data_IF_628074796664
#
_entry.id   IF_628074796664
#
_cell.length_a   1.000
_cell.length_b   1.000
_cell.length_c   1.000
_cell.angle_alpha   90.00
_cell.angle_beta   90.00
_cell.angle_gamma   90.00
#
_symmetry.space_group_name_H-M   'P 1'
#
loop_
_entity.id
_entity.type
_entity.pdbx_description
1 polymer ?
#
# COMPACT_ATOMS: atom_id res chain seq x y z
N UNK A 1 12.65 -23.21 -3.66
CA UNK A 1 12.60 -21.77 -3.03
C UNK A 1 12.26 -21.29 -3.99
N UNK A 2 11.29 -20.33 -4.28
CA UNK A 2 10.79 -18.86 -5.24
C UNK A 2 11.47 -17.96 -5.52
N UNK A 3 11.82 -17.53 -6.63
CA UNK A 3 12.64 -16.76 -7.10
C UNK A 3 12.36 -15.32 -6.40
N UNK A 4 11.20 -14.97 -6.21
CA UNK A 4 10.34 -14.21 -5.60
C UNK A 4 10.66 -13.68 -3.79
N UNK A 5 10.67 -15.37 -3.64
CA UNK A 5 10.89 -15.12 -1.95
C UNK A 5 12.09 -15.26 -1.51
N UNK A 6 13.23 -15.35 -2.48
CA UNK A 6 14.71 -15.16 -2.51
C UNK A 6 15.13 -13.67 -2.38
N UNK A 7 14.05 -13.08 -3.46
CA UNK A 7 14.87 -11.26 -3.78
C UNK A 7 13.72 -10.59 -2.16
N UNK A 8 12.59 -11.04 -2.16
CA UNK A 8 12.27 -10.69 -0.60
C UNK A 8 13.00 -10.43 0.55
N UNK A 9 13.19 -11.47 0.83
CA UNK A 9 14.13 -11.59 1.77
C UNK A 9 15.56 -11.17 1.82
N UNK A 10 16.26 -10.96 0.21
CA UNK A 10 16.99 -9.80 0.50
C UNK A 10 17.53 -8.68 0.55
N UNK A 11 16.04 -8.19 -0.14
CA UNK A 11 15.97 -6.86 0.38
C UNK A 11 15.29 -6.46 1.46
N UNK A 12 14.81 -7.60 2.39
CA UNK A 12 14.66 -7.48 4.19
C UNK A 12 16.13 -7.22 4.80
N UNK A 13 16.75 -8.05 4.07
CA UNK A 13 18.21 -7.82 5.17
C UNK A 13 18.64 -6.44 4.33
N UNK A 14 18.99 -5.93 3.20
CA UNK A 14 19.23 -5.17 2.81
C UNK A 14 18.72 -3.22 3.13
N UNK A 15 17.45 -3.28 3.96
CA UNK A 15 16.65 -2.49 4.70
C UNK A 15 17.18 -2.55 6.18
N UNK A 16 17.90 -3.06 6.88
CA UNK A 16 18.28 -3.38 7.84
C UNK A 16 19.53 -1.56 7.59
N UNK A 17 20.05 -1.85 9.09
CA UNK A 17 20.98 -0.55 9.65
C UNK A 17 22.15 -1.02 8.65
N UNK A 18 23.03 -0.18 8.32
CA UNK A 18 24.61 -0.39 7.78
C UNK A 18 24.47 -0.75 6.40
N UNK A 19 23.53 -0.60 5.60
CA UNK A 19 23.36 -0.66 4.24
C UNK A 19 24.01 0.53 3.59
N UNK A 20 23.89 2.03 4.12
CA UNK A 20 23.90 2.83 3.88
C UNK A 20 22.15 3.55 3.60
N UNK A 21 21.92 4.64 4.28
CA UNK A 21 20.98 5.29 4.34
C UNK A 21 19.94 4.83 3.20
N UNK A 22 20.53 5.60 1.61
CA UNK A 22 19.82 5.22 0.23
C UNK A 22 19.18 4.12 0.15
N UNK A 23 20.46 3.04 0.07
CA UNK A 23 20.51 1.70 -0.11
C UNK A 23 19.20 1.29 1.32
N UNK A 24 19.21 1.51 2.37
CA UNK A 24 17.97 0.91 2.83
C UNK A 24 16.35 1.12 2.97
N UNK A 25 16.11 2.58 2.59
CA UNK A 25 14.99 3.07 1.91
C UNK A 25 14.87 2.95 0.57
N UNK A 26 15.28 2.73 -0.21
CA UNK A 26 15.03 1.39 -2.06
C UNK A 26 14.97 0.13 -1.34
N UNK A 27 15.71 -0.31 -0.73
CA UNK A 27 15.40 -1.89 -0.31
C UNK A 27 13.79 -2.26 0.15
N UNK A 28 13.64 -1.02 1.25
CA UNK A 28 12.02 -0.96 1.78
C UNK A 28 11.15 -0.64 0.89
N UNK A 29 11.26 0.23 0.10
CA UNK A 29 10.54 0.66 -1.16
C UNK A 29 10.19 -0.75 -1.83
N UNK A 30 11.69 -1.10 -2.19
CA UNK A 30 11.13 -2.27 -3.11
C UNK A 30 10.14 -3.33 -2.74
N UNK A 31 10.48 -3.34 -1.09
CA UNK A 31 9.78 -4.94 -0.33
C UNK A 31 8.37 -4.05 -0.09
N UNK A 32 7.73 -2.69 -0.21
CA UNK A 32 6.39 -2.79 -0.17
C UNK A 32 5.67 -2.52 -1.46
N UNK A 33 6.24 -2.79 -2.68
CA UNK A 33 5.83 -3.82 -4.01
C UNK A 33 6.14 -5.03 -4.12
N UNK A 34 6.96 -5.90 -3.56
CA UNK A 34 7.14 -7.02 -3.96
C UNK A 34 6.08 -7.68 -2.98
N UNK A 35 5.58 -8.46 -3.71
CA UNK A 35 4.58 -10.15 -2.67
C UNK A 35 5.39 -10.93 -2.02
N UNK A 36 5.42 -11.30 -0.55
CA UNK A 36 5.98 -11.74 0.33
C UNK A 36 6.73 -12.96 -0.04
N UNK A 37 6.23 -13.73 -1.18
CA UNK A 37 6.69 -15.23 -2.20
C UNK A 37 6.75 -15.83 -1.48
N UNK A 38 7.00 -17.32 -1.69
CA UNK A 38 6.39 -18.55 -0.90
C UNK A 38 4.51 -18.58 -0.64
N UNK A 39 4.30 -17.69 -1.71
CA UNK A 39 2.69 -17.72 -1.12
C UNK A 39 1.82 -17.54 -2.47
N UNK A 40 0.97 -18.14 -3.06
CA UNK A 40 -0.36 -17.71 -4.08
C UNK A 40 -0.24 -17.67 -5.35
N UNK A 41 0.97 -16.83 -5.67
CA UNK A 41 1.15 -16.10 -7.00
C UNK A 41 0.48 -17.46 -8.52
N UNK A 42 1.04 -18.35 -8.08
CA UNK A 42 0.39 -19.74 -8.52
C UNK A 42 -0.86 -19.81 -8.26
N UNK A 43 -1.56 -19.84 -7.04
CA UNK A 43 -2.86 -19.87 -6.91
C UNK A 43 -3.55 -19.13 -7.42
N UNK A 44 -3.43 -18.18 -8.19
CA UNK A 44 -3.99 -16.69 -9.20
C UNK A 44 -4.24 -18.01 -10.10
N UNK A 45 -3.59 -18.42 -10.64
CA UNK A 45 -3.26 -19.20 -12.16
C UNK A 45 -3.63 -20.38 -12.11
N UNK A 46 -3.14 -21.18 -11.46
CA UNK A 46 -3.41 -22.48 -11.26
C UNK A 46 -4.98 -22.61 -10.18
N UNK A 47 -5.17 -21.79 -9.65
CA UNK A 47 -6.47 -21.93 -9.08
C UNK A 47 -7.53 -21.52 -9.81
N UNK A 48 -7.76 -20.33 -10.54
CA UNK A 48 -8.78 -20.63 -11.26
C UNK A 48 -8.70 -21.58 -12.92
N UNK A 49 -7.60 -22.26 -13.01
CA UNK A 49 -7.57 -23.48 -13.60
C UNK A 49 -8.49 -24.62 -12.94
N UNK A 50 -7.95 -24.90 -11.75
CA UNK A 50 -8.71 -25.87 -11.11
C UNK A 50 -10.03 -25.59 -11.14
N UNK A 51 -10.41 -24.21 -10.81
CA UNK A 51 -12.04 -24.44 -10.64
C UNK A 51 -12.58 -24.72 -12.28
N UNK A 52 -12.07 -24.08 -12.85
CA UNK A 52 -12.71 -24.31 -14.93
C UNK A 52 -12.74 -26.11 -14.60
N UNK A 53 -11.37 -26.63 -14.17
CA UNK A 53 -11.42 -28.22 -14.51
C UNK A 53 -12.17 -29.22 -13.71
N UNK A 54 -12.83 -28.52 -12.45
CA UNK A 54 -13.46 -29.58 -10.85
C UNK A 54 -14.83 -29.18 -11.66
N UNK A 55 -15.38 -28.00 -12.19
CA UNK A 55 -16.23 -27.71 -12.60
C UNK A 55 -17.07 -27.88 -14.03
N UNK A 56 -16.09 -28.60 -14.57
CA UNK A 56 -16.15 -29.11 -16.16
C UNK A 56 -16.10 -28.10 -17.14
N UNK A 57 -15.23 -26.51 -16.84
CA UNK A 57 -15.70 -25.43 -17.57
C UNK A 57 -14.72 -26.10 -18.85
N UNK A 58 -14.48 -25.47 -20.35
CA UNK A 58 -13.81 -25.82 -20.97
C UNK A 58 -12.53 -25.12 -20.73
N UNK A 59 -11.59 -25.64 -21.17
CA UNK A 59 -9.80 -24.91 -21.30
C UNK A 59 -9.23 -25.16 -22.51
N UNK A 60 -8.92 -24.50 -23.64
CA UNK A 60 -8.56 -24.38 -24.58
C UNK A 60 -8.98 -25.87 -25.51
N UNK A 61 -8.60 -26.83 -25.32
CA UNK A 61 -9.18 -28.22 -26.16
C UNK A 61 -9.91 -29.12 -25.29
N UNK A 62 -9.81 -28.94 -24.10
CA UNK A 62 -10.50 -30.08 -23.55
C UNK A 62 -11.72 -29.70 -23.34
N UNK A 63 -13.11 -30.81 -24.26
CA UNK A 63 -14.32 -30.61 -24.04
C UNK A 63 -14.87 -29.59 -22.37
N UNK A 64 -16.29 -29.23 -22.32
CA UNK A 64 -16.55 -28.71 -21.00
C UNK A 64 -17.92 -27.73 -21.50
N UNK A 65 -17.95 -27.04 -20.42
CA UNK A 65 -19.07 -25.97 -20.65
C UNK A 65 -18.58 -24.40 -21.10
N UNK A 66 -18.84 -24.40 -22.60
CA UNK A 66 -18.38 -23.12 -22.90
C UNK A 66 -18.80 -21.80 -22.43
N UNK A 67 -18.11 -21.15 -21.19
CA UNK A 67 -18.42 -19.57 -20.77
C UNK A 67 -16.95 -18.74 -21.37
N UNK A 68 -17.63 -17.80 -22.38
CA UNK A 68 -16.43 -17.11 -23.23
C UNK A 68 -15.92 -16.25 -22.00
N UNK A 69 -16.75 -15.36 -20.76
CA UNK A 69 -16.18 -14.62 -19.99
C UNK A 69 -14.81 -15.49 -19.25
N UNK A 70 -15.06 -16.53 -18.53
CA UNK A 70 -14.46 -17.43 -17.85
C UNK A 70 -13.38 -17.73 -18.50
N UNK A 71 -12.90 -17.79 -19.96
CA UNK A 71 -11.90 -17.82 -20.58
C UNK A 71 -10.83 -16.63 -21.11
N UNK A 72 -12.13 -15.68 -21.35
CA UNK A 72 -11.28 -14.54 -21.61
C UNK A 72 -10.55 -14.03 -20.13
N UNK A 73 -11.21 -14.14 -18.99
CA UNK A 73 -10.70 -13.89 -17.97
C UNK A 73 -9.73 -14.35 -17.26
N UNK A 74 -9.61 -16.18 -17.42
CA UNK A 74 -8.68 -16.68 -17.42
C UNK A 74 -7.11 -16.73 -18.45
N UNK A 75 -7.43 -16.47 -19.76
CA UNK A 75 -6.27 -16.17 -20.11
C UNK A 75 -5.45 -14.90 -19.84
N UNK A 76 -6.82 -13.36 -19.03
CA UNK A 76 -6.22 -12.19 -18.88
C UNK A 76 -5.26 -12.59 -17.37
N UNK A 77 -5.64 -13.33 -16.94
CA UNK A 77 -5.29 -13.96 -15.22
C UNK A 77 -3.72 -14.41 -15.75
N UNK A 78 -3.81 -15.59 -16.60
CA UNK A 78 -2.40 -15.66 -17.19
C UNK A 78 -1.48 -15.39 -17.09
N UNK A 79 -1.73 -14.08 -18.12
CA UNK A 79 -0.83 -13.15 -18.98
C UNK A 79 -0.46 -12.02 -17.62
N UNK A 80 -1.27 -11.58 -16.88
CA UNK A 80 -1.16 -10.30 -15.96
C UNK A 80 -2.28 -10.02 -14.65
N UNK A 81 -2.20 -10.35 -13.60
CA UNK A 81 -3.08 -10.71 -12.36
C UNK A 81 -2.86 -8.79 -12.01
N UNK A 82 -4.35 -8.25 -12.06
CA UNK A 82 -4.22 -7.15 -11.55
C UNK A 82 -5.12 -6.91 -10.00
N UNK A 83 -5.14 -5.62 -9.61
CA UNK A 83 -6.30 -5.07 -8.50
C UNK A 83 -7.49 -5.07 -8.92
N UNK A 84 -7.87 -5.56 -10.28
CA UNK A 84 -9.33 -4.77 -10.97
C UNK A 84 -9.80 -6.30 -10.82
N UNK A 85 -9.06 -7.37 -10.83
CA UNK A 85 -9.67 -8.62 -10.75
C UNK A 85 -10.37 -9.53 -9.51
N UNK A 86 -9.89 -8.53 -8.62
CA UNK A 86 -10.79 -8.49 -7.53
C UNK A 86 -12.13 -7.73 -7.59
N UNK A 87 -12.35 -7.03 -8.45
CA UNK A 87 -13.70 -6.13 -8.22
C UNK A 87 -14.41 -6.90 -9.59
N UNK A 88 -13.77 -7.95 -10.58
CA UNK A 88 -14.32 -8.43 -11.85
C UNK A 88 -15.02 -9.61 -11.26
N UNK A 89 -13.74 -10.63 -10.10
CA UNK A 89 -14.40 -11.51 -8.99
C UNK A 89 -15.41 -11.54 -8.39
N UNK A 90 -15.84 -10.19 -7.62
CA UNK A 90 -17.04 -10.13 -6.72
C UNK A 90 -18.22 -9.52 -7.91
N UNK A 91 -18.07 -8.53 -9.07
CA UNK A 91 -18.94 -8.29 -9.79
C UNK A 91 -19.74 -9.98 -10.25
N UNK A 92 -18.58 -10.44 -10.54
CA UNK A 92 -19.29 -12.18 -10.94
C UNK A 92 -19.97 -13.42 -10.01
N UNK A 93 -19.41 -12.46 -8.98
CA UNK A 93 -20.17 -13.45 -7.96
C UNK A 93 -21.53 -12.96 -7.56
N UNK A 94 -22.12 -11.66 -7.88
CA UNK A 94 -23.00 -10.54 -7.52
C UNK A 94 -23.56 -11.18 -8.93
N UNK A 95 -23.44 -11.40 -10.20
CA UNK A 95 -24.10 -11.93 -11.30
C UNK A 95 -24.34 -13.35 -10.82
N UNK A 96 -23.40 -14.67 -10.35
CA UNK A 96 -23.84 -15.98 -10.09
C UNK A 96 -25.27 -15.88 -9.08
N UNK A 97 -25.14 -14.79 -8.15
CA UNK A 97 -25.88 -14.56 -7.23
C UNK A 97 -27.59 -14.29 -7.89
N UNK A 98 -27.39 -13.27 -8.78
CA UNK A 98 -28.99 -12.78 -9.60
C UNK A 98 -29.31 -12.84 -10.62
N UNK A 99 -28.23 -12.97 -11.40
CA UNK A 99 -28.27 -14.29 -12.62
C UNK A 99 -28.47 -12.73 -13.99
N UNK A 100 -28.35 -11.54 -13.94
CA UNK A 100 -28.52 -10.79 -15.06
C UNK A 100 -27.24 -10.06 -14.98
N UNK A 101 -26.71 -10.47 -16.52
CA UNK A 101 -25.01 -10.00 -16.96
C UNK A 101 -24.83 -8.21 -17.36
N UNK A 102 -25.99 -7.27 -17.44
CA UNK A 102 -25.76 -6.47 -17.50
C UNK A 102 -25.97 -5.77 -16.02
N UNK A 103 -27.04 -6.21 -15.29
CA UNK A 103 -27.14 -5.40 -14.01
C UNK A 103 -26.27 -5.91 -12.96
N UNK A 104 -26.32 -7.24 -12.57
CA UNK A 104 -25.76 -7.69 -11.60
C UNK A 104 -24.22 -8.15 -11.68
N UNK A 105 -23.86 -8.24 -12.96
CA UNK A 105 -22.13 -7.80 -13.23
C UNK A 105 -21.69 -6.37 -13.68
N UNK A 106 -21.94 -5.92 -14.70
CA UNK A 106 -21.78 -4.54 -15.20
C UNK A 106 -22.32 -3.39 -14.11
N UNK A 107 -23.61 -3.27 -13.90
CA UNK A 107 -24.27 -2.75 -12.39
C UNK A 107 -23.26 -2.47 -11.42
N UNK A 108 -22.91 -4.06 -10.48
CA UNK A 108 -22.08 -3.80 -9.75
C UNK A 108 -20.59 -3.30 -9.86
N UNK A 109 -19.81 -3.58 -10.93
CA UNK A 109 -18.61 -3.56 -11.10
C UNK A 109 -18.08 -1.80 -11.37
N UNK A 110 -19.36 -1.48 -12.36
CA UNK A 110 -19.40 0.06 -12.36
C UNK A 110 -19.39 0.77 -10.85
N UNK A 111 -20.90 0.39 -9.93
CA UNK A 111 -21.16 1.19 -9.14
C UNK A 111 -19.57 1.32 -7.95
N UNK A 112 -19.44 -0.26 -7.96
CA UNK A 112 -17.84 -0.21 -6.70
C UNK A 112 -16.58 -0.05 -7.53
N UNK A 113 -16.03 -0.23 -9.22
CA UNK A 113 -15.19 0.10 -9.32
C UNK A 113 -14.91 0.67 -10.09
N UNK A 114 -16.10 1.41 -10.81
CA UNK A 114 -15.58 2.54 -12.15
C UNK A 114 -15.22 2.01 -13.17
N UNK A 115 -15.55 0.48 -13.26
CA UNK A 115 -15.17 -0.13 -14.60
C UNK A 115 -16.16 -0.29 -15.71
N UNK A 116 -15.63 -0.10 -16.69
CA UNK A 116 -16.42 -0.21 -17.86
C UNK A 116 -16.67 -0.83 -18.84
N UNK A 117 -17.18 -1.47 -19.72
CA UNK A 117 -17.60 -2.16 -20.83
C UNK A 117 -16.20 -2.18 -21.77
N UNK A 118 -15.57 -1.08 -21.87
CA UNK A 118 -14.84 -0.98 -22.92
C UNK A 118 -13.42 -0.62 -22.09
N UNK A 119 -13.43 -0.43 -20.99
CA UNK A 119 -11.59 -1.19 -19.77
C UNK A 119 -12.23 -2.54 -19.74
N UNK A 120 -13.02 -3.37 -19.80
CA UNK A 120 -13.25 -4.61 -19.84
C UNK A 120 -12.55 -5.32 -20.75
N UNK A 121 -13.00 -4.61 -22.20
CA UNK A 121 -12.48 -4.63 -23.98
C UNK A 121 -11.20 -4.43 -23.95
N UNK A 122 -10.79 -3.59 -22.90
CA UNK A 122 -9.64 -3.07 -23.53
C UNK A 122 -8.33 -3.67 -22.55
N UNK A 123 -8.90 -4.47 -21.76
CA UNK A 123 -8.00 -5.49 -20.81
C UNK A 123 -7.28 -6.40 -21.84
N UNK A 124 -5.93 -6.13 -21.65
CA UNK A 124 -4.84 -7.67 -22.48
C UNK A 124 -5.00 -8.85 -22.07
N UNK A 125 -5.59 -9.85 -23.43
CA UNK A 125 -5.60 -10.95 -23.20
C UNK A 125 -4.65 -12.02 -23.84
N UNK A 126 -3.52 -11.97 -23.68
CA UNK A 126 -2.86 -13.24 -23.71
C UNK A 126 -1.95 -11.99 -24.85
N UNK A 127 -0.94 -13.18 -25.42
CA UNK A 127 0.01 -12.56 -26.63
C UNK A 127 -0.50 -12.41 -28.07
N UNK A 128 -1.79 -13.22 -27.78
CA UNK A 128 -2.31 -13.55 -29.33
C UNK A 128 -4.28 -12.83 -29.83
N UNK A 129 -5.02 -12.65 -28.88
CA UNK A 129 -6.02 -12.35 -28.40
C UNK A 129 -5.94 -10.93 -28.55
N UNK A 130 -6.92 -10.09 -29.31
CA UNK A 130 -6.77 -8.61 -29.92
C UNK A 130 -7.97 -7.98 -28.85
N UNK A 131 -9.23 -9.11 -28.59
CA UNK A 131 -10.69 -9.04 -27.81
C UNK A 131 -10.21 -9.69 -26.35
N UNK A 132 -10.52 -7.84 -25.90
CA UNK A 132 -10.59 -8.14 -23.78
C UNK A 132 -11.61 -9.03 -23.89
N UNK A 133 -12.26 -8.52 -22.66
CA UNK A 133 -13.06 -9.39 -21.76
C UNK A 133 -14.86 -8.85 -22.08
N UNK A 134 -15.42 -9.54 -23.05
CA UNK A 134 -16.42 -8.95 -23.39
C UNK A 134 -17.81 -9.71 -23.26
N UNK A 135 -17.64 -10.94 -22.71
CA UNK A 135 -18.63 -11.65 -21.57
C UNK A 135 -19.89 -12.15 -23.50
N UNK A 136 -21.16 -12.44 -22.90
CA UNK A 136 -21.79 -12.87 -21.47
C UNK A 136 -20.91 -14.01 -20.56
N UNK A 137 -21.03 -13.95 -19.65
CA UNK A 137 -21.28 -15.53 -18.70
C UNK A 137 -21.90 -16.30 -18.93
N UNK A 138 -21.70 -17.66 -18.87
CA UNK A 138 -23.19 -18.22 -18.53
C UNK A 138 -23.21 -18.32 -17.15
N UNK A 139 -24.30 -17.96 -16.87
CA UNK A 139 -24.69 -18.12 -15.44
C UNK A 139 -24.88 -19.94 -14.56
N UNK A 140 -23.85 -19.74 -14.30
CA UNK A 140 -23.39 -21.08 -13.33
C UNK A 140 -23.34 -20.96 -11.52
N UNK A 141 -24.54 -20.87 -11.30
CA UNK A 141 -24.51 -20.51 -9.54
C UNK A 141 -23.44 -21.64 -8.28
N UNK A 142 -23.49 -22.68 -9.15
CA UNK A 142 -22.64 -23.70 -8.51
C UNK A 142 -21.12 -23.61 -8.33
N UNK A 143 -20.98 -22.52 -9.49
CA UNK A 143 -19.15 -21.75 -8.82
C UNK A 143 -19.28 -20.93 -7.65
N UNK A 144 -20.04 -20.38 -7.19
CA UNK A 144 -20.26 -19.26 -6.09
C UNK A 144 -19.30 -20.19 -4.65
N UNK A 145 -19.23 -20.95 -4.10
CA UNK A 145 -18.43 -21.67 -3.68
C UNK A 145 -16.79 -21.60 -3.34
N UNK A 146 -16.83 -22.20 -4.81
CA UNK A 146 -15.00 -21.62 -5.80
C UNK A 146 -14.77 -20.72 -6.05
N UNK A 147 -15.44 -19.71 -6.67
CA UNK A 147 -15.13 -18.35 -6.69
C UNK A 147 -15.04 -17.24 -5.50
N UNK A 148 -15.60 -17.73 -4.17
CA UNK A 148 -15.62 -16.76 -2.72
C UNK A 148 -14.31 -17.30 -2.41
N UNK A 149 -14.05 -18.64 -2.40
CA UNK A 149 -12.23 -19.39 -1.77
C UNK A 149 -11.46 -17.86 -3.42
N UNK A 150 -11.80 -18.30 -4.34
CA UNK A 150 -10.69 -17.72 -5.19
C UNK A 150 -10.94 -16.09 -5.17
N UNK A 151 -11.77 -15.51 -4.85
CA UNK A 151 -11.79 -14.01 -4.41
C UNK A 151 -10.87 -13.83 -3.15
N UNK A 152 -10.82 -14.58 -2.07
CA UNK A 152 -9.52 -14.77 -0.88
C UNK A 152 -8.64 -14.78 -1.69
N UNK A 153 -7.89 -15.51 -2.49
CA UNK A 153 -6.92 -16.12 -3.03
C UNK A 153 -6.56 -14.44 -4.13
N UNK A 154 -7.49 -13.70 -4.73
CA UNK A 154 -6.93 -12.47 -5.04
C UNK A 154 -6.83 -11.70 -4.41
N UNK A 155 -7.69 -11.30 -3.61
CA UNK A 155 -7.37 -10.80 -2.49
C UNK A 155 -6.50 -11.14 -1.48
N UNK A 156 -5.75 -11.88 -0.98
CA UNK A 156 -4.66 -12.34 -0.61
C UNK A 156 -3.42 -12.40 -1.33
N UNK A 157 -3.22 -12.45 -2.36
CA UNK A 157 -2.34 -12.14 -3.26
C UNK A 157 -2.27 -10.41 -4.07
N UNK A 158 -3.39 -9.76 -4.23
CA UNK A 158 -3.14 -8.57 -4.48
C UNK A 158 -3.04 -7.82 -2.92
N UNK A 159 -3.13 -8.65 -2.27
CA UNK A 159 -3.03 -8.08 -0.57
C UNK A 159 -1.36 -8.14 0.28
N UNK A 160 -0.72 -8.68 -0.93
CA UNK A 160 1.21 -8.83 0.00
C UNK A 160 1.20 -7.05 0.57
N UNK A 161 0.08 -5.90 0.19
CA UNK A 161 0.24 -5.07 1.31
C UNK A 161 -0.88 -4.89 1.95
N UNK A 162 -2.20 -5.95 2.44
CA UNK A 162 -3.14 -5.66 3.23
C UNK A 162 -2.38 -5.78 4.46
N UNK A 163 -2.52 -5.19 5.77
CA UNK A 163 -2.39 -5.28 7.29
C UNK A 163 -2.78 -6.65 7.85
N UNK A 164 -4.04 -7.30 6.97
CA UNK A 164 -4.31 -8.83 7.58
C UNK A 164 -3.04 -9.64 7.26
N UNK A 165 -3.54 -10.10 5.93
CA UNK A 165 -2.37 -10.81 5.46
C UNK A 165 -0.62 -10.57 6.03
N UNK A 166 -0.16 -9.30 6.31
CA UNK A 166 0.91 -9.44 6.56
C UNK A 166 1.46 -9.71 8.20
N UNK A 167 0.21 -9.34 8.82
CA UNK A 167 -0.11 -9.37 10.11
C UNK A 167 -0.16 -11.16 10.57
N UNK A 168 -0.93 -12.27 9.92
CA UNK A 168 -0.93 -13.50 9.73
C UNK A 168 0.32 -14.12 9.24
N UNK A 169 1.06 -13.04 8.39
CA UNK A 169 2.44 -13.89 8.46
C UNK A 169 3.43 -13.34 9.00
N UNK A 170 3.71 -11.90 9.63
CA UNK A 170 4.03 -12.01 10.75
C UNK A 170 4.31 -12.39 12.15
N UNK A 171 3.03 -13.18 12.44
CA UNK A 171 2.59 -13.86 13.73
C UNK A 171 4.00 -14.49 14.21
N UNK A 172 4.60 -15.11 13.68
CA UNK A 172 5.61 -16.39 14.61
C UNK A 172 6.84 -15.15 14.77
N UNK A 173 6.91 -14.04 14.46
CA UNK A 173 7.89 -12.86 14.36
C UNK A 173 7.47 -12.42 15.92
N UNK A 174 6.53 -12.26 16.32
CA UNK A 174 6.17 -11.93 17.69
C UNK A 174 6.38 -12.63 18.73
N UNK A 175 6.52 -13.76 18.52
CA UNK A 175 6.93 -15.16 19.86
C UNK A 175 7.84 -14.43 20.82
N UNK A 176 8.25 -13.71 20.82
CA UNK A 176 9.00 -13.61 22.16
C UNK A 176 8.53 -12.21 22.84
N UNK A 177 7.31 -11.20 22.05
CA UNK A 177 6.31 -10.51 22.73
C UNK A 177 4.94 -10.48 22.56
N UNK A 178 4.59 -11.75 22.92
CA UNK A 178 2.86 -12.05 23.58
C UNK A 178 2.21 -10.71 23.44
N UNK A 179 2.33 -9.48 24.18
CA UNK A 179 2.19 -7.75 24.16
C UNK A 179 1.86 -7.48 22.56
N UNK A 180 2.91 -7.56 21.73
CA UNK A 180 3.08 -7.38 20.44
C UNK A 180 1.67 -7.66 19.82
N UNK A 181 1.92 -9.52 19.37
CA UNK A 181 0.93 -10.01 19.20
C UNK A 181 -0.70 -9.40 19.33
N UNK A 182 -0.71 -9.20 20.69
CA UNK A 182 -2.13 -9.15 20.85
C UNK A 182 -2.21 -7.36 20.49
N UNK A 183 -1.67 -6.29 20.44
CA UNK A 183 -1.33 -5.20 20.22
C UNK A 183 -2.14 -5.09 18.38
N UNK A 184 -1.17 -6.02 17.93
CA UNK A 184 -1.39 -6.04 16.05
C UNK A 184 -3.49 -7.20 16.12
N UNK A 185 -3.58 -7.93 16.73
CA UNK A 185 -4.56 -8.14 16.83
C UNK A 185 -5.74 -7.51 17.12
N UNK A 186 -5.47 -6.26 18.06
CA UNK A 186 -6.85 -5.25 18.64
C UNK A 186 -6.80 -4.20 17.52
N UNK A 187 -5.56 -3.90 17.26
CA UNK A 187 -5.68 -3.08 16.20
C UNK A 187 -6.54 -3.64 14.42
N UNK A 188 -6.16 -4.50 14.77
CA UNK A 188 -6.90 -5.28 13.33
C UNK A 188 -8.63 -5.13 13.50
N UNK A 189 -8.93 -5.47 15.08
CA UNK A 189 -10.14 -5.70 15.09
C UNK A 189 -10.85 -4.60 15.34
N UNK A 190 -9.98 -3.39 15.27
CA UNK A 190 -10.62 -1.59 15.79
C UNK A 190 -10.12 -0.85 14.49
N UNK A 191 -9.71 -1.12 13.58
CA UNK A 191 -8.88 -0.23 12.46
C UNK A 191 -9.57 1.32 12.22
N UNK A 192 -10.66 1.49 12.50
CA UNK A 192 -11.40 2.85 12.15
C UNK A 192 -11.61 3.50 13.44
N UNK A 193 -11.27 3.15 14.76
CA UNK A 193 -10.72 3.88 15.80
C UNK A 193 -10.00 5.19 16.10
N UNK A 194 -9.92 5.98 16.60
CA UNK A 194 -9.65 7.26 16.68
C UNK A 194 -8.21 7.24 17.53
N UNK A 195 -8.19 6.22 18.49
CA UNK A 195 -6.39 5.78 18.94
C UNK A 195 -5.41 4.87 17.83
N UNK A 196 -6.31 4.41 16.42
CA UNK A 196 -5.16 3.62 16.06
C UNK A 196 -4.31 4.10 15.10
N UNK A 197 -4.21 5.51 14.71
CA UNK A 197 -3.05 6.25 14.27
C UNK A 197 -1.24 6.09 15.53
N UNK A 198 -1.80 6.33 16.50
CA UNK A 198 -0.70 6.34 17.77
C UNK A 198 -0.16 4.73 18.02
N UNK A 199 -1.26 3.91 18.39
CA UNK A 199 -1.39 2.11 18.27
C UNK A 199 -0.38 1.97 16.94
N UNK A 200 -0.92 2.35 15.98
CA UNK A 200 0.32 2.09 14.78
C UNK A 200 2.00 2.04 15.28
N UNK A 201 1.90 3.38 15.86
CA UNK A 201 3.77 4.05 16.12
C UNK A 201 4.32 2.86 17.17
N UNK A 202 3.48 2.39 18.36
CA UNK A 202 3.80 1.42 19.11
C UNK A 202 3.89 0.57 18.76
N UNK A 203 2.93 -0.36 17.78
CA UNK A 203 3.33 -1.51 17.37
C UNK A 203 4.95 -1.45 16.08
N UNK A 204 4.93 -0.26 15.46
CA UNK A 204 5.98 0.31 14.49
C UNK A 204 7.70 -0.09 15.27
N UNK A 205 7.36 0.67 16.24
CA UNK A 205 8.30 0.67 17.15
C UNK A 205 8.85 -0.61 17.47
N UNK A 206 8.41 -1.27 18.62
CA UNK A 206 8.65 -2.61 18.85
C UNK A 206 8.54 -3.55 17.74
N UNK A 207 8.20 -3.39 16.78
CA UNK A 207 8.33 -4.26 15.26
C UNK A 207 9.89 -4.04 14.93
N UNK A 208 10.34 -2.78 14.96
CA UNK A 208 12.08 -2.61 14.41
C UNK A 208 12.70 -4.06 15.40
N UNK A 209 12.09 -4.67 16.56
CA UNK A 209 13.30 -5.27 17.09
C UNK A 209 12.82 -6.87 16.91
N UNK A 210 12.11 -7.17 15.63
CA UNK A 210 11.55 -8.43 15.41
C UNK A 210 12.61 -8.40 14.01
N UNK A 211 12.79 -7.64 13.12
CA UNK A 211 13.58 -7.58 11.83
C UNK A 211 14.89 -6.57 11.25
N UNK A 212 15.42 -6.14 12.43
CA UNK A 212 16.55 -5.20 12.49
C UNK A 212 17.41 -6.29 13.11
N UNK A 213 18.38 -6.84 12.95
CA UNK A 213 19.52 -7.05 13.09
C UNK A 213 19.10 -8.97 13.45
N UNK A 214 18.57 -8.90 13.06
CA UNK A 214 18.45 -10.58 13.03
C UNK A 214 18.86 -11.39 11.57
N UNK A 215 19.44 -12.32 11.54
CA UNK A 215 20.35 -13.70 10.79
C UNK A 215 19.30 -14.20 9.81
N UNK A 216 17.55 -14.47 10.26
CA UNK A 216 17.08 -15.11 9.50
C UNK A 216 16.24 -13.65 9.12
N UNK A 217 16.33 -14.16 7.38
CA UNK A 217 15.75 -13.44 6.49
C UNK A 217 14.45 -13.96 6.52
N UNK A 218 13.64 -14.52 6.64
CA UNK A 218 12.47 -14.95 6.39
C UNK A 218 11.72 -14.29 7.55
N UNK A 219 12.00 -13.86 8.84
CA UNK A 219 11.80 -13.38 9.97
C UNK A 219 11.79 -11.77 9.84
N UNK A 220 12.84 -11.31 9.29
CA UNK A 220 13.35 -9.75 8.70
C UNK A 220 12.41 -9.70 7.73
N UNK A 221 12.19 -10.17 6.66
CA UNK A 221 10.63 -10.34 5.96
C UNK A 221 9.51 -10.37 6.13
N UNK A 222 8.86 -11.26 6.66
CA UNK A 222 7.83 -10.94 7.03
C UNK A 222 7.25 -10.23 8.53
N UNK A 223 8.12 -9.79 9.15
CA UNK A 223 7.85 -8.57 9.88
C UNK A 223 8.50 -7.10 9.46
N UNK A 224 9.00 -6.91 8.22
CA UNK A 224 9.38 -6.14 7.79
C UNK A 224 7.92 -5.36 6.74
N UNK A 225 7.46 -6.56 6.25
CA UNK A 225 6.57 -6.90 5.67
C UNK A 225 5.04 -5.97 6.31
N UNK A 226 5.35 -6.76 7.47
CA UNK A 226 3.93 -5.89 8.55
C UNK A 226 4.66 -4.37 8.68
N UNK A 227 5.43 -4.75 8.93
CA UNK A 227 5.71 -2.83 9.66
C UNK A 227 5.16 -1.78 8.12
N UNK A 228 5.65 -2.36 6.99
CA UNK A 228 5.12 -1.62 5.65
C UNK A 228 3.68 -1.26 5.55
N UNK A 229 3.16 -2.89 5.83
CA UNK A 229 1.57 -2.63 5.87
C UNK A 229 0.73 -1.72 7.32
N UNK A 230 1.75 -1.69 7.97
CA UNK A 230 1.00 -0.81 9.42
C UNK A 230 1.43 0.72 8.57
N UNK A 231 2.56 1.19 8.18
CA UNK A 231 2.81 2.03 7.32
C UNK A 231 1.69 2.74 6.20
N UNK A 232 1.50 1.29 5.63
CA UNK A 232 0.78 2.19 4.23
C UNK A 232 -0.86 2.53 4.92
N UNK A 233 -1.59 1.65 5.89
CA UNK A 233 -2.55 2.19 6.76
C UNK A 233 -2.83 3.27 7.88
N UNK A 234 -1.72 3.89 8.13
CA UNK A 234 -1.68 5.09 8.97
C UNK A 234 -1.66 6.26 8.16
N UNK A 235 -0.50 6.19 6.91
CA UNK A 235 -1.24 6.95 5.74
C UNK A 235 -2.57 6.94 5.11
N UNK A 236 -3.16 6.08 4.84
CA UNK A 236 -4.55 5.63 4.26
C UNK A 236 -5.46 6.60 5.84
N UNK A 237 -5.33 6.50 6.92
CA UNK A 237 -5.89 7.32 8.08
C UNK A 237 -5.87 8.75 7.93
N UNK A 238 -4.43 9.27 7.85
CA UNK A 238 -4.39 10.91 7.74
C UNK A 238 -4.78 11.20 6.49
N UNK A 239 -4.58 10.75 5.07
CA UNK A 239 -5.30 10.93 3.60
C UNK A 239 -7.00 10.99 4.09
N UNK A 240 -7.54 10.19 4.58
CA UNK A 240 -9.20 9.74 4.65
C UNK A 240 -9.16 11.24 5.80
N UNK A 241 -8.57 12.34 6.40
CA UNK A 241 -8.66 13.38 7.39
C UNK A 241 -9.18 14.17 6.93
N UNK A 242 -10.75 15.52 7.11
CA UNK A 242 -10.68 16.70 6.52
C UNK A 242 -9.77 17.67 6.85
N UNK A 243 -8.24 17.54 6.60
CA UNK A 243 -7.58 18.39 7.24
C UNK A 243 -7.96 20.12 7.42
N UNK A 244 -8.70 20.67 6.63
CA UNK A 244 -9.53 21.86 6.59
C UNK A 244 -10.51 22.31 7.58
N UNK A 245 -11.21 21.12 8.20
CA UNK A 245 -12.22 21.21 9.30
C UNK A 245 -11.36 21.11 10.56
N UNK A 246 -10.00 20.73 10.44
CA UNK A 246 -9.26 20.50 11.80
C UNK A 246 -9.52 21.74 12.39
N UNK A 247 -8.98 21.83 13.72
CA UNK A 247 -8.44 22.88 14.74
C UNK A 247 -6.67 22.75 14.47
N UNK A 248 -5.95 23.79 14.90
CA UNK A 248 -4.91 24.14 14.94
C UNK A 248 -4.41 22.93 15.67
N UNK A 249 -4.59 22.56 16.57
CA UNK A 249 -3.68 21.61 17.63
C UNK A 249 -4.24 19.85 17.27
N UNK A 250 -5.35 19.82 16.55
CA UNK A 250 -5.34 18.70 15.91
C UNK A 250 -4.24 18.23 14.58
N UNK A 251 -4.49 19.11 14.11
CA UNK A 251 -3.72 19.48 12.44
C UNK A 251 -2.06 19.07 13.24
N UNK A 252 -1.30 19.83 14.47
CA UNK A 252 -0.23 19.86 14.61
C UNK A 252 0.17 18.12 15.66
N UNK A 253 -0.77 18.11 16.17
CA UNK A 253 -1.08 16.44 16.60
C UNK A 253 -0.29 15.38 15.76
N UNK A 254 -1.47 15.84 14.30
CA UNK A 254 -1.49 14.96 13.18
C UNK A 254 0.15 14.95 12.63
N UNK A 255 0.32 15.89 12.72
CA UNK A 255 1.75 16.63 11.80
C UNK A 255 2.63 15.59 12.49
N UNK A 256 2.80 15.64 14.43
CA UNK A 256 3.71 15.08 15.03
C UNK A 256 3.63 13.30 14.95
N UNK A 257 1.95 12.66 14.68
CA UNK A 257 2.42 11.63 14.26
C UNK A 257 2.45 11.15 12.87
N UNK A 258 2.58 11.93 12.07
CA UNK A 258 3.01 11.26 10.35
C UNK A 258 4.56 11.93 10.55
N UNK A 259 5.19 12.86 11.38
CA UNK A 259 6.75 12.88 11.45
C UNK A 259 7.45 11.66 12.21
N UNK A 260 6.73 11.80 13.46
CA UNK A 260 7.17 9.93 13.80
C UNK A 260 7.06 8.84 12.91
N UNK A 261 6.15 8.43 12.66
CA UNK A 261 5.49 7.00 11.43
C UNK A 261 6.88 7.37 10.35
N UNK A 262 6.96 8.49 10.05
CA UNK A 262 7.91 8.30 8.97
C UNK A 262 9.68 8.57 9.69
N UNK A 263 9.71 9.02 10.82
CA UNK A 263 10.87 8.84 11.53
C UNK A 263 11.50 7.24 11.67
N UNK A 264 10.49 6.47 12.04
CA UNK A 264 10.50 5.24 12.16
C UNK A 264 11.28 4.26 10.49
N UNK A 265 10.39 4.45 9.59
CA UNK A 265 10.99 3.94 8.49
C UNK A 265 11.98 4.82 7.77
N UNK A 266 12.13 6.09 8.18
CA UNK A 266 13.67 6.72 6.91
C UNK A 266 14.64 6.62 8.21
N UNK A 267 16.29 6.28 7.44
CA UNK A 267 17.29 6.50 7.79
C UNK A 267 18.04 7.86 7.62
N UNK A 268 17.17 8.60 6.96
CA UNK A 268 17.93 10.10 7.41
C UNK A 268 18.09 10.90 8.46
N UNK A 269 19.03 11.50 8.42
CA UNK A 269 19.42 12.44 9.72
C UNK A 269 18.60 13.43 9.60
N UNK A 270 18.33 14.64 8.95
CA UNK A 270 17.28 15.71 8.50
C UNK A 270 16.14 15.58 9.18
N UNK A 271 15.46 14.21 8.69
CA UNK A 271 14.21 14.07 9.18
C UNK A 271 13.67 13.84 10.78
N UNK A 272 14.88 12.79 11.12
CA UNK A 272 15.02 12.81 12.51
C UNK A 272 15.00 14.06 13.43
N UNK A 273 16.05 15.33 13.10
CA UNK A 273 16.24 16.17 13.31
C UNK A 273 15.12 17.07 13.48
N UNK A 274 14.30 17.17 12.35
CA UNK A 274 13.30 17.93 12.12
C UNK A 274 11.68 17.10 12.75
N UNK A 275 11.71 16.03 13.16
CA UNK A 275 10.60 15.60 13.94
C UNK A 275 11.08 15.81 15.78
N UNK A 276 11.67 15.14 15.72
CA UNK A 276 12.59 16.04 17.05
C UNK A 276 12.57 17.56 17.71
N UNK A 277 12.45 18.43 16.60
CA UNK A 277 12.82 19.91 16.80
C UNK A 277 10.79 20.06 17.32
N UNK A 278 10.19 19.77 15.94
CA UNK A 278 8.63 19.66 15.88
C UNK A 278 8.33 19.41 16.64
N UNK A 279 8.68 18.22 17.53
CA UNK A 279 7.91 17.22 19.19
C UNK A 279 8.71 18.47 20.36
N UNK A 280 9.73 18.47 20.37
CA UNK A 280 9.94 19.51 21.52
C UNK A 280 8.76 20.87 21.23
N UNK A 281 8.99 21.66 20.47
CA UNK A 281 8.27 22.76 20.06
C UNK A 281 6.64 22.46 20.41
N UNK A 282 6.03 21.45 20.08
CA UNK A 282 4.29 21.30 20.45
C UNK A 282 4.85 21.15 22.29
N UNK A 283 5.90 20.41 22.75
CA UNK A 283 5.42 19.66 24.21
C UNK A 283 6.29 21.27 24.90
N UNK A 284 6.85 22.12 24.54
CA UNK A 284 7.05 23.87 25.23
C UNK A 284 5.74 24.54 25.05
N UNK A 285 4.77 24.46 23.82
CA UNK A 285 4.29 25.46 24.04
C UNK A 285 2.81 25.51 24.56
N UNK A 286 2.26 24.23 25.43
CA UNK A 286 0.95 23.81 26.95
C UNK A 286 0.09 24.52 25.68
N UNK A 287 -1.26 24.67 26.02
CA UNK A 287 -2.42 25.02 25.68
C UNK A 287 -2.77 26.47 25.30
N UNK A 288 -2.15 27.75 25.85
CA UNK A 288 -1.96 28.91 25.51
C UNK A 288 -0.93 29.86 23.54
N UNK A 289 -0.07 27.92 23.52
CA UNK A 289 0.68 28.06 22.61
C UNK A 289 0.34 29.41 21.45
N UNK A 290 -1.11 29.01 20.76
CA UNK A 290 -1.05 29.42 19.62
C UNK A 290 -1.74 31.45 19.75
N UNK A 291 -1.29 31.92 21.35
CA UNK A 291 -1.73 33.21 21.56
C UNK A 291 -0.08 33.32 21.96
N UNK A 292 1.09 32.76 21.99
CA UNK A 292 2.30 33.34 22.32
C UNK A 292 3.23 33.52 21.18
N UNK A 293 3.73 34.65 21.11
CA UNK A 293 4.41 35.59 19.85
C UNK A 293 5.67 34.72 20.22
N UNK A 294 6.52 34.77 20.40
CA UNK A 294 7.27 34.18 21.33
C UNK A 294 7.70 32.66 20.55
N UNK A 295 6.83 32.02 21.02
CA UNK A 295 6.14 30.43 20.80
C UNK A 295 6.34 30.39 19.23
N UNK A 296 5.09 31.40 18.17
CA UNK A 296 4.96 31.22 16.72
C UNK A 296 5.90 31.41 16.15
N UNK A 297 6.98 32.46 16.46
CA UNK A 297 8.10 32.32 16.02
C UNK A 297 9.07 30.59 15.68
N UNK A 298 9.18 30.42 16.66
CA UNK A 298 9.91 29.45 16.91
C UNK A 298 9.31 27.63 15.98
N UNK A 299 7.85 27.86 16.66
CA UNK A 299 6.61 27.26 15.74
C UNK A 299 7.01 27.15 13.82
N UNK A 300 7.00 28.67 13.19
CA UNK A 300 7.44 29.18 12.08
C UNK A 300 9.15 28.50 11.43
N UNK A 301 9.71 28.49 12.56
CA UNK A 301 11.10 28.27 12.13
C UNK A 301 11.28 26.36 12.04
N UNK A 302 10.73 25.75 13.21
CA UNK A 302 10.23 24.60 13.16
C UNK A 302 9.85 23.67 12.35
N UNK A 303 8.83 24.96 11.48
CA UNK A 303 7.74 23.78 10.35
C UNK A 303 8.77 24.55 9.02
N UNK A 304 9.54 25.45 8.83
CA UNK A 304 10.26 25.83 7.59
C UNK A 304 11.59 24.35 7.91
N UNK A 305 12.16 24.30 8.81
CA UNK A 305 12.98 23.08 9.14
C UNK A 305 12.46 21.91 8.39
N UNK A 306 11.13 21.80 9.15
CA UNK A 306 10.67 20.11 8.26
C UNK A 306 9.90 20.07 7.28
N UNK A 307 9.56 21.29 6.83
CA UNK A 307 9.07 21.39 5.51
C UNK A 307 11.03 21.14 4.44
N UNK A 308 11.81 21.80 5.19
CA UNK A 308 13.12 21.40 3.92
C UNK A 308 13.77 20.12 4.33
N UNK A 309 14.06 19.55 5.13
CA UNK A 309 13.97 18.54 5.63
C UNK A 309 13.10 17.20 4.81
N UNK A 310 11.71 17.26 4.77
CA UNK A 310 11.17 16.65 3.73
C UNK A 310 11.55 16.86 2.64
N UNK A 311 11.62 17.92 1.92
CA UNK A 311 12.18 18.18 0.52
C UNK A 311 13.36 17.76 0.01
N UNK A 312 14.80 17.75 0.67
CA UNK A 312 15.67 17.58 0.61
C UNK A 312 15.33 15.75 0.63
N UNK A 313 14.83 15.11 1.84
CA UNK A 313 14.65 13.77 1.42
C UNK A 313 13.89 13.14 0.11
N UNK A 314 12.80 13.98 -0.35
CA UNK A 314 12.53 13.41 -1.16
C UNK A 314 13.05 13.52 -2.79
N UNK A 315 13.54 14.84 -2.64
CA UNK A 315 14.47 15.59 -4.20
C UNK A 315 15.44 14.00 -4.25
N UNK A 316 16.32 13.71 -3.46
CA UNK A 316 17.06 12.43 -2.88
C UNK A 316 16.60 10.90 -3.35
N UNK A 317 15.37 10.93 -2.82
CA UNK A 317 14.66 9.24 -3.33
C UNK A 317 14.24 10.11 -5.03
N UNK A 318 13.71 10.85 -5.48
CA UNK A 318 13.09 11.11 -6.76
C UNK A 318 14.62 11.07 -7.64
N UNK A 319 15.49 12.03 -7.21
CA UNK A 319 16.67 11.79 -8.22
C UNK A 319 17.53 10.20 -8.44
N UNK A 320 17.14 9.36 -7.35
CA UNK A 320 18.30 8.26 -7.32
C UNK A 320 16.89 7.39 -7.82
N UNK A 321 15.54 7.28 -8.36
CA UNK A 321 14.67 6.48 -8.79
C UNK A 321 14.55 6.78 -10.24
N UNK A 322 14.39 8.20 -10.72
CA UNK A 322 14.23 8.48 -11.92
C UNK A 322 15.50 8.03 -13.06
N UNK A 323 16.45 8.41 -12.89
CA UNK A 323 17.45 7.60 -14.28
C UNK A 323 17.46 6.24 -14.18
N UNK A 324 17.31 5.07 -13.40
CA UNK A 324 17.30 3.57 -13.27
C UNK A 324 15.42 3.20 -14.02
N UNK A 325 14.55 4.23 -13.70
CA UNK A 325 13.24 4.14 -13.96
C UNK A 325 13.17 4.23 -15.89
N UNK A 326 14.40 5.38 -16.28
CA UNK A 326 14.52 5.60 -18.00
C UNK A 326 15.59 4.67 -18.32
N UNK A 327 16.55 4.41 -17.96
CA UNK A 327 17.30 2.93 -18.43
C UNK A 327 16.54 2.01 -18.21
N UNK A 328 15.81 1.33 -17.44
CA UNK A 328 14.99 0.06 -17.51
C UNK A 328 13.96 -0.56 -17.63
N UNK A 329 12.73 1.17 -17.68
CA UNK A 329 12.06 1.34 -18.77
C UNK A 329 12.21 1.17 -20.06
N UNK A 330 13.02 2.14 -20.61
CA UNK A 330 13.42 2.97 -21.71
C UNK A 330 14.06 0.85 -22.58
N UNK A 331 14.89 0.10 -21.75
CA UNK A 331 15.08 -0.90 -22.44
C UNK A 331 14.01 -2.34 -22.88
N UNK A 332 13.20 -2.01 -21.75
CA UNK A 332 11.53 -3.08 -21.38
C UNK A 332 10.51 -1.94 -22.59
N UNK A 333 10.75 -0.87 -23.17
CA UNK A 333 10.00 -0.24 -24.10
C UNK A 333 8.29 -0.12 -23.54
N UNK A 334 8.68 0.37 -21.95
CA UNK A 334 7.62 1.16 -21.38
C UNK A 334 7.34 2.40 -22.30
N UNK A 335 5.85 2.46 -22.20
CA UNK A 335 5.20 4.10 -22.49
C UNK A 335 6.31 5.49 -22.06
N UNK A 336 6.86 5.77 -22.78
CA UNK A 336 7.56 7.31 -21.90
C UNK A 336 6.11 7.80 -21.39
N UNK A 337 4.99 7.71 -21.40
CA UNK A 337 4.43 8.74 -20.11
C UNK A 337 4.17 8.34 -18.84
N UNK A 338 4.66 6.86 -18.73
CA UNK A 338 4.87 6.57 -17.36
C UNK A 338 6.15 6.38 -16.94
N UNK A 339 6.98 6.95 -17.30
CA UNK A 339 8.29 7.51 -17.12
C UNK A 339 8.83 8.69 -16.91
N UNK A 340 8.41 9.71 -17.60
CA UNK A 340 8.65 11.48 -17.64
C UNK A 340 8.16 11.89 -16.19
N UNK A 341 7.47 11.08 -15.64
CA UNK A 341 7.96 11.91 -14.20
C UNK A 341 7.63 10.67 -12.92
N UNK A 342 8.79 9.85 -13.33
CA UNK A 342 8.34 8.36 -12.41
C UNK A 342 9.39 8.95 -10.98
N UNK A 343 9.99 8.97 -11.09
CA UNK A 343 10.54 9.98 -9.07
C UNK A 343 9.50 11.10 -8.63
N UNK A 344 8.72 11.56 -9.29
CA UNK A 344 7.86 12.50 -8.87
C UNK A 344 6.73 11.86 -8.65
N UNK A 345 5.89 10.63 -9.06
CA UNK A 345 4.95 9.58 -8.53
C UNK A 345 5.40 8.42 -7.29
N UNK A 346 6.47 8.40 -7.23
CA UNK A 346 7.50 7.58 -6.36
C UNK A 346 7.17 8.29 -5.08
N UNK A 347 7.40 9.55 -5.06
CA UNK A 347 7.25 10.90 -3.70
C UNK A 347 6.07 10.84 -3.71
N UNK A 348 4.85 11.21 -4.49
CA UNK A 348 3.39 10.96 -4.36
C UNK A 348 3.03 9.96 -3.70
N UNK A 349 3.50 8.51 -3.80
CA UNK A 349 3.22 7.48 -3.39
C UNK A 349 3.61 6.79 -2.05
N UNK A 350 4.54 7.99 -1.54
CA UNK A 350 5.33 8.07 -0.64
C UNK A 350 4.85 8.24 0.83
N UNK A 351 4.68 7.80 2.08
CA UNK A 351 4.17 7.70 3.87
C UNK A 351 4.21 9.33 3.78
N UNK A 352 5.52 9.87 3.51
CA UNK A 352 5.49 11.30 3.95
C UNK A 352 5.16 12.04 3.22
N UNK A 353 4.65 12.01 1.96
CA UNK A 353 3.51 12.82 1.68
C UNK A 353 2.68 13.50 2.23
N UNK A 354 1.97 12.86 2.93
CA UNK A 354 0.64 13.27 3.93
C UNK A 354 1.60 14.89 4.90
N UNK A 355 2.93 14.58 5.22
CA UNK A 355 3.35 15.60 5.78
C UNK A 355 3.59 17.43 5.41
N UNK A 356 3.08 17.45 3.84
CA UNK A 356 3.32 18.30 3.04
C UNK A 356 1.87 19.26 3.13
N UNK A 357 1.09 18.70 3.24
CA UNK A 357 -0.52 18.99 3.43
C UNK A 357 -0.34 19.71 5.19
N UNK A 358 -0.08 18.83 5.84
CA UNK A 358 0.07 19.22 7.35
C UNK A 358 0.74 20.52 7.06
N UNK A 359 2.18 20.49 7.16
CA UNK A 359 2.86 21.53 7.03
C UNK A 359 2.33 22.93 6.92
N UNK A 360 1.83 22.87 5.43
CA UNK A 360 1.20 23.64 4.79
C UNK A 360 0.15 24.37 5.31
N UNK A 361 -0.85 23.67 5.79
CA UNK A 361 -1.66 24.05 6.73
C UNK A 361 -1.53 25.13 8.10
N UNK A 362 -0.58 24.54 8.90
CA UNK A 362 -0.13 24.65 10.16
C UNK A 362 0.88 26.30 9.66
N UNK A 363 1.04 26.36 8.71
CA UNK A 363 2.31 27.48 8.55
C UNK A 363 1.16 28.67 7.75
N UNK A 364 0.00 28.53 7.22
CA UNK A 364 -1.34 29.39 7.26
C UNK A 364 -1.73 29.56 8.62
N UNK A 365 -2.12 29.07 9.46
CA UNK A 365 -2.51 29.38 10.73
C UNK A 365 -1.30 30.49 11.61
N UNK A 366 0.11 29.86 11.86
CA UNK A 366 1.01 30.67 12.24
C UNK A 366 0.94 31.59 11.78
N UNK A 367 0.83 32.36 10.39
CA UNK A 367 0.99 33.28 9.77
C UNK A 367 -0.01 34.18 9.94
N UNK A 368 -1.37 33.69 9.85
CA UNK A 368 -2.22 34.18 9.64
C UNK A 368 -2.92 34.48 11.69
N UNK A 369 -2.19 33.91 12.54
CA UNK A 369 -1.78 34.69 13.94
C UNK A 369 -0.77 35.19 13.78
N UNK A 370 -0.04 35.56 13.63
CA UNK A 370 0.96 36.69 13.45
C UNK A 370 0.73 37.80 12.83
N UNK A 371 -0.21 37.49 12.06
CA UNK A 371 -0.55 39.26 10.95
C UNK A 371 0.49 39.43 10.24
N UNK A 372 1.42 38.12 9.46
CA UNK A 372 1.77 38.26 8.49
C UNK A 372 1.17 37.54 6.87
N UNK A 373 -0.03 37.77 7.01
CA UNK A 373 -0.89 37.05 5.58
C UNK A 373 -1.35 38.08 4.57
#
# INVERSE_FOLDING_TARGET
VHMTECFACAMATRAAPGSGAMSERLARLTLAVLPRGGGGGDDIRIGILNILRDNGIKEGHRPGIECRFLQQWHQKLHSSTTKDDIAICEAYLNFLRGGNWDDDFFGHIYYHAGLTREDLQSMKVGWKNDDGISGPAEHLPHLIPAMEWFLGVLKTTHSGASLDAAADNAGWTMDEDAGLAWDVQDLRNNRNEWWVPSKILEIRQRLQHCWRGTEDGYRARDALQLDIALEQHFRGHVEAMHIGAMDANEVSTTLYLALENGAIASSGPALRKAAALWSRVNAEGGEGRWGDASWLRVASAALQFVALALESEMDELAAAVQAPAELIGGAGRADPAYLTNFGEETVRGHPLFVCSRLVQALQGTVRQVMGVG
#
